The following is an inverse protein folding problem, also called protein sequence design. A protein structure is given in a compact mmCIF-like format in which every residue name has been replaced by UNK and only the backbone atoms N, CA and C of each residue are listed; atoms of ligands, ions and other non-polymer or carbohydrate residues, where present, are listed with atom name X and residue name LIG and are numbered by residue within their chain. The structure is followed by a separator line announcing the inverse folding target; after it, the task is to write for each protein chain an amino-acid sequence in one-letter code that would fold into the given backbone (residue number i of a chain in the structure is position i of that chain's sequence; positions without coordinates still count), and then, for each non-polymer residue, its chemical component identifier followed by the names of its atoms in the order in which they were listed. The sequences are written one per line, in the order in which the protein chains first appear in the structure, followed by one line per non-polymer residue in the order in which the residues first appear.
data_IF_858080337709
#
_entry.id   IF_858080337709
#
_cell.length_a   1.000
_cell.length_b   1.000
_cell.length_c   1.000
_cell.angle_alpha   90.00
_cell.angle_beta   90.00
_cell.angle_gamma   90.00
#
_symmetry.space_group_name_H-M   'P 1'
#
loop_
_entity.id
_entity.type
_entity.pdbx_description
1 polymer ?
#
# COMPACT_ATOMS: atom_id res chain seq x y z
N UNK A 1 25.80 -28.97 -7.77
CA UNK A 1 24.64 -28.82 -8.27
C UNK A 1 24.28 -28.15 -6.72
N UNK A 2 23.93 -27.15 -6.48
CA UNK A 2 23.02 -26.24 -7.13
C UNK A 2 22.06 -25.50 -5.91
N UNK A 3 22.87 -24.34 -5.51
CA UNK A 3 22.34 -23.21 -5.25
C UNK A 3 20.83 -22.99 -4.74
N UNK A 4 20.60 -22.62 -3.34
CA UNK A 4 19.45 -22.38 -2.72
C UNK A 4 19.95 -21.67 -1.50
N UNK A 5 20.20 -20.38 -1.84
CA UNK A 5 20.07 -19.37 -0.80
C UNK A 5 20.28 -18.03 -0.99
N UNK A 6 19.14 -17.32 -1.27
CA UNK A 6 19.44 -16.16 -1.70
C UNK A 6 17.38 -15.61 -1.43
N UNK A 7 16.39 -16.52 -1.43
CA UNK A 7 15.03 -15.88 -1.30
C UNK A 7 14.33 -15.20 -0.15
N UNK A 8 15.62 -15.21 0.96
CA UNK A 8 15.09 -14.82 2.43
C UNK A 8 15.75 -12.58 2.75
N UNK A 9 16.47 -12.64 1.70
CA UNK A 9 17.13 -11.30 1.74
C UNK A 9 15.94 -9.76 1.25
N UNK A 10 14.98 -10.57 0.50
CA UNK A 10 14.25 -9.68 -0.77
C UNK A 10 13.08 -9.16 0.07
N UNK A 11 12.48 -10.28 1.10
CA UNK A 11 11.04 -10.20 1.85
C UNK A 11 11.01 -8.55 2.67
N UNK A 12 12.25 -8.31 3.53
CA UNK A 12 11.88 -6.99 4.06
C UNK A 12 11.55 -6.17 3.24
N UNK A 13 12.34 -5.56 2.45
CA UNK A 13 12.37 -4.88 1.12
C UNK A 13 10.80 -4.65 0.45
N UNK A 14 10.27 -5.39 0.24
CA UNK A 14 9.31 -5.44 -0.58
C UNK A 14 7.97 -4.95 0.25
N UNK A 15 8.16 -5.41 1.26
CA UNK A 15 6.90 -5.11 2.88
C UNK A 15 7.56 -3.82 2.92
N UNK A 16 8.12 -3.08 3.09
CA UNK A 16 8.99 -1.81 2.99
C UNK A 16 8.08 -0.65 1.94
N UNK A 17 8.31 -1.15 1.01
CA UNK A 17 8.25 -0.55 -0.51
C UNK A 17 6.02 -0.73 -0.94
N UNK A 18 5.44 -2.22 -0.34
CA UNK A 18 4.07 -1.99 0.15
C UNK A 18 3.69 -0.78 0.68
N UNK A 19 4.32 -0.82 2.16
CA UNK A 19 4.15 -0.21 3.18
C UNK A 19 3.92 1.27 2.72
N UNK A 20 5.11 1.68 2.30
CA UNK A 20 5.42 3.56 1.38
C UNK A 20 3.64 3.42 0.67
N UNK A 21 3.68 2.56 -0.70
CA UNK A 21 2.49 2.53 -1.96
C UNK A 21 1.38 2.59 -0.84
N UNK A 22 0.97 2.20 0.20
CA UNK A 22 -0.31 2.41 0.90
C UNK A 22 -0.51 3.67 1.85
N UNK A 23 1.17 3.58 1.98
CA UNK A 23 0.86 5.42 2.80
C UNK A 23 0.68 6.65 1.80
N UNK A 24 0.99 6.46 0.64
CA UNK A 24 1.05 7.18 -0.59
C UNK A 24 -0.42 6.80 -0.90
N UNK A 25 -1.32 6.19 -0.83
CA UNK A 25 -2.76 6.20 -1.40
C UNK A 25 -3.77 6.62 -0.13
N UNK A 26 -3.02 6.80 1.25
CA UNK A 26 -4.05 7.20 2.15
C UNK A 26 -4.16 8.57 2.62
N UNK A 27 -2.59 8.97 2.27
CA UNK A 27 -2.26 10.66 2.23
C UNK A 27 -2.07 11.29 1.15
N UNK A 28 -2.33 10.86 -0.40
CA UNK A 28 -2.29 11.27 -1.05
C UNK A 28 -0.75 11.87 -1.87
N UNK A 29 -0.65 12.71 -2.95
CA UNK A 29 0.74 13.12 -3.18
C UNK A 29 0.52 14.60 -3.09
N UNK A 30 1.65 15.86 -3.21
CA UNK A 30 1.51 16.92 -3.34
C UNK A 30 0.86 17.18 -4.63
N UNK A 31 0.89 16.47 -5.92
CA UNK A 31 0.75 16.34 -7.39
C UNK A 31 -0.93 15.78 -7.30
N UNK A 32 -1.48 15.45 -6.61
CA UNK A 32 -2.56 14.52 -6.18
C UNK A 32 -2.28 13.02 -5.65
N UNK A 33 -3.66 12.31 -6.31
CA UNK A 33 -3.58 10.95 -6.16
C UNK A 33 -3.20 10.35 -7.04
N UNK A 34 -2.60 8.96 -6.55
CA UNK A 34 -1.99 8.10 -7.37
C UNK A 34 -3.18 6.48 -7.21
N UNK A 35 -3.89 6.79 -6.85
CA UNK A 35 -5.15 5.56 -6.48
C UNK A 35 -5.24 4.70 -7.53
N UNK A 36 -5.85 5.54 -8.46
CA UNK A 36 -6.52 5.23 -10.13
C UNK A 36 -5.27 4.59 -10.50
N UNK A 37 -4.11 4.72 -10.76
CA UNK A 37 -3.06 4.55 -11.06
C UNK A 37 -2.95 3.31 -10.59
N UNK A 38 -2.63 3.19 -9.44
CA UNK A 38 -2.46 2.49 -7.99
C UNK A 38 -3.36 0.75 -8.32
N UNK A 39 -4.76 1.15 -8.53
CA UNK A 39 -5.42 0.05 -8.72
C UNK A 39 -5.40 -0.28 -9.69
N UNK A 40 -5.31 0.44 -11.26
CA UNK A 40 -4.86 -0.54 -12.60
C UNK A 40 -3.45 -1.32 -12.30
N UNK A 41 -2.86 -0.67 -11.77
CA UNK A 41 -1.44 -1.50 -11.83
C UNK A 41 -1.30 -2.41 -10.91
N UNK A 42 -1.50 -2.34 -9.83
CA UNK A 42 -1.61 -3.53 -8.91
C UNK A 42 -2.66 -4.41 -8.67
N UNK A 43 -3.62 -4.42 -9.67
CA UNK A 43 -4.98 -5.44 -9.52
C UNK A 43 -4.62 -7.28 -9.54
N UNK A 44 -4.07 -7.39 -10.16
CA UNK A 44 -2.63 -8.72 -10.54
C UNK A 44 -2.13 -9.09 -9.38
N UNK A 45 -1.69 -8.11 -8.39
CA UNK A 45 -0.80 -7.80 -7.65
C UNK A 45 -0.42 -8.70 -6.30
N UNK A 46 0.08 -9.91 -6.30
CA UNK A 46 0.16 -10.64 -4.63
C UNK A 46 1.44 -9.84 -3.80
N UNK A 47 0.00 -9.70 -2.91
CA UNK A 47 0.67 -9.05 -1.61
C UNK A 47 1.25 -9.89 -0.72
N UNK A 48 2.15 -9.55 0.07
CA UNK A 48 2.83 -10.51 1.00
C UNK A 48 1.95 -10.45 2.05
N UNK A 49 1.89 -9.62 2.69
CA UNK A 49 0.88 -8.97 4.16
C UNK A 49 -0.25 -8.65 3.66
N UNK A 50 -1.23 -10.16 4.41
CA UNK A 50 -2.74 -10.08 3.56
C UNK A 50 -3.15 -8.51 4.55
N UNK A 51 -2.78 -8.29 6.01
CA UNK A 51 -3.05 -6.62 5.88
C UNK A 51 -3.12 -5.74 4.73
N UNK A 52 -1.72 -5.28 4.29
CA UNK A 52 -1.51 -4.43 2.97
C UNK A 52 -2.31 -4.80 2.43
N UNK A 53 -2.98 -6.01 1.80
CA UNK A 53 -3.65 -6.54 0.43
C UNK A 53 -5.45 -5.71 0.81
N UNK A 54 -5.74 -6.01 2.26
CA UNK A 54 -7.16 -5.58 2.64
C UNK A 54 -6.86 -4.19 2.59
N UNK A 55 -5.71 -3.31 3.27
CA UNK A 55 -5.92 -1.95 3.51
C UNK A 55 -5.99 -1.56 1.81
N UNK A 56 -5.50 -1.78 1.32
CA UNK A 56 -5.15 -1.73 -0.66
C UNK A 56 -6.61 -1.25 -0.81
N UNK A 57 -7.34 -2.26 -0.72
CA UNK A 57 -8.92 -2.72 -1.31
C UNK A 57 -9.79 -1.82 -0.37
N UNK A 58 -9.97 -1.58 0.53
CA UNK A 58 -10.22 -0.52 1.60
C UNK A 58 -10.45 0.56 1.42
N UNK A 59 -8.68 1.07 1.44
CA UNK A 59 -8.81 2.44 0.83
C UNK A 59 -9.25 3.03 -0.93
N UNK A 60 -9.11 1.93 -1.24
CA UNK A 60 -9.52 2.17 -2.78
C UNK A 60 -11.41 2.41 -2.60
N UNK A 61 -12.13 1.48 -2.17
CA UNK A 61 -13.38 1.25 -1.89
C UNK A 61 -13.85 2.99 -0.78
N UNK A 62 -13.21 3.87 -0.65
CA UNK A 62 -13.61 5.11 0.09
C UNK A 62 -13.34 5.81 -1.01
N UNK A 63 -14.41 6.57 -1.29
CA UNK A 63 -14.85 7.69 -2.54
C UNK A 63 -14.03 9.09 -2.13
N UNK A 64 -13.30 8.82 -1.53
CA UNK A 64 -12.98 10.45 -0.93
C UNK A 64 -11.58 9.92 -0.83
N UNK A 65 -10.69 11.46 -1.49
CA UNK A 65 -9.08 11.29 -1.39
C UNK A 65 -9.10 12.30 0.34
N UNK A 66 -9.93 12.97 0.78
CA UNK A 66 -9.29 13.84 1.66
C UNK A 66 -8.47 12.67 3.10
N UNK A 67 -7.56 12.93 3.60
CA UNK A 67 -6.74 11.95 4.16
C UNK A 67 -7.05 12.04 5.60
N UNK A 68 -7.80 13.05 5.87
CA UNK A 68 -8.63 12.88 7.29
C UNK A 68 -9.60 12.64 7.61
N UNK A 69 -10.61 12.03 6.39
CA UNK A 69 -11.75 11.57 6.33
C UNK A 69 -11.43 9.80 6.02
N UNK A 70 -10.11 9.65 5.38
CA UNK A 70 -9.64 8.36 5.64
C UNK A 70 -9.27 7.79 6.78
N UNK A 71 -8.51 8.29 7.29
CA UNK A 71 -8.07 8.11 8.61
C UNK A 71 -9.04 7.65 9.57
N UNK A 72 -9.94 8.80 9.60
CA UNK A 72 -11.10 7.78 10.10
C UNK A 72 -12.41 7.09 9.86
N UNK A 73 -12.33 6.74 8.85
CA UNK A 73 -13.53 5.50 8.14
C UNK A 73 -12.05 4.40 7.48
N UNK A 74 -10.77 4.11 7.88
CA UNK A 74 -10.03 3.07 7.56
C UNK A 74 -10.32 1.83 9.07
N UNK A 75 -10.27 2.78 9.90
CA UNK A 75 -10.42 1.65 11.32
C UNK A 75 -11.74 0.52 11.48
N UNK A 76 -12.91 1.18 10.87
CA UNK A 76 -14.12 0.54 11.16
C UNK A 76 -14.05 -0.09 10.30
N UNK A 77 -13.42 -0.01 9.14
CA UNK A 77 -13.68 -0.69 7.68
C UNK A 77 -12.62 -1.87 7.95
N UNK A 78 -11.54 -2.05 8.35
CA UNK A 78 -10.47 -3.07 8.52
C UNK A 78 -11.34 -3.89 10.13
N UNK A 79 -11.72 -3.26 10.75
CA UNK A 79 -12.42 -4.22 11.83
C UNK A 79 -13.61 -5.08 11.25
N UNK A 80 -14.07 -4.36 10.22
CA UNK A 80 -15.20 -5.30 9.73
C UNK A 80 -14.68 -6.48 8.42
N UNK A 81 -13.29 -6.11 8.42
CA UNK A 81 -12.41 -7.29 7.15
C UNK A 81 -11.87 -8.10 8.34
N UNK A 82 -11.66 -8.71 9.80
CA UNK A 82 -10.97 -9.30 10.75
C UNK A 82 -9.97 -8.57 10.98
N UNK A 83 -9.19 -7.52 10.79
CA UNK A 83 -8.48 -6.56 11.05
C UNK A 83 -8.69 -5.82 12.30
N UNK A 84 -8.85 -5.82 13.52
CA UNK A 84 -9.40 -4.71 14.64
C UNK A 84 -8.09 -4.19 15.33
N UNK A 85 -7.13 -4.70 15.10
CA UNK A 85 -5.96 -4.20 16.27
C UNK A 85 -4.61 -3.58 15.39
N UNK A 86 -5.10 -3.00 14.52
CA UNK A 86 -4.44 -2.57 13.22
C UNK A 86 -3.89 -1.22 13.47
N UNK A 87 -2.47 -1.05 13.48
CA UNK A 87 -2.02 0.51 14.00
C UNK A 87 -1.85 0.83 12.44
N UNK A 88 -2.74 1.84 12.52
CA UNK A 88 -3.34 2.61 10.97
C UNK A 88 -2.39 3.87 11.50
N UNK A 89 -1.87 4.53 12.05
CA UNK A 89 -1.05 5.71 12.37
C UNK A 89 0.27 5.80 11.65
N UNK A 90 0.78 4.53 11.60
CA UNK A 90 2.07 4.55 10.47
C UNK A 90 1.66 4.40 9.46
N UNK A 91 0.47 4.43 8.26
CA UNK A 91 0.19 4.62 7.17
C UNK A 91 0.17 6.26 6.59
N UNK A 92 -0.33 7.05 7.93
CA UNK A 92 -0.72 8.26 8.09
C UNK A 92 0.43 9.07 8.42
N UNK A 93 1.79 8.70 8.67
CA UNK A 93 2.76 9.49 8.99
C UNK A 93 3.20 10.39 7.91
N UNK A 94 3.23 11.56 7.62
CA UNK A 94 3.66 12.59 6.58
C UNK A 94 5.15 11.65 5.50
N UNK A 95 4.95 11.65 4.25
CA UNK A 95 6.07 11.40 3.42
C UNK A 95 6.03 12.46 2.64
N UNK A 96 7.69 12.57 2.26
CA UNK A 96 8.06 13.31 0.73
C UNK A 96 7.61 12.72 -0.71
N UNK A 97 7.01 11.90 -0.58
CA UNK A 97 6.96 11.24 -1.60
C UNK A 97 6.12 12.05 -3.07
N UNK A 98 7.12 12.35 -3.93
CA UNK A 98 5.87 12.67 -5.17
C UNK A 98 5.39 11.50 -5.89
N UNK A 99 4.70 12.74 -6.69
CA UNK A 99 3.36 11.61 -7.33
C UNK A 99 4.19 10.53 -8.48
N UNK A 100 5.52 11.16 -8.67
CA UNK A 100 6.47 10.42 -10.33
C UNK A 100 7.08 8.79 -9.09
N UNK A 101 7.57 9.45 -7.72
CA UNK A 101 8.02 8.57 -6.84
C UNK A 101 7.45 7.12 -6.75
N UNK A 102 5.67 7.56 -6.54
CA UNK A 102 4.61 6.90 -6.28
C UNK A 102 4.07 5.91 -6.91
N UNK A 103 3.91 6.65 -8.87
CA UNK A 103 4.18 5.60 -9.43
C UNK A 103 5.30 5.11 -9.68
N UNK A 104 6.66 5.09 -9.93
CA UNK A 104 7.62 4.28 -9.57
C UNK A 104 7.32 3.13 -8.54
N UNK A 105 7.41 3.32 -7.30
CA UNK A 105 6.99 2.18 -6.55
C UNK A 105 5.85 1.20 -6.69
N UNK A 106 5.05 1.79 -7.18
CA UNK A 106 3.86 1.17 -8.03
C UNK A 106 3.95 0.08 -8.70
N UNK A 107 4.86 0.92 -9.26
CA UNK A 107 5.31 -0.14 -11.06
C UNK A 107 6.47 -1.46 -10.42
N UNK A 108 7.13 -0.69 -9.64
CA UNK A 108 8.05 -2.05 -8.68
C UNK A 108 7.48 -2.73 -7.84
N UNK A 109 6.49 -2.23 -7.42
CA UNK A 109 5.71 -3.69 -6.68
C UNK A 109 5.06 -4.85 -7.94
N UNK A 110 4.65 -4.48 -8.82
CA UNK A 110 3.83 -5.07 -9.91
C UNK A 110 5.02 -6.12 -10.27
N UNK A 111 6.53 -5.62 -10.50
CA UNK A 111 7.64 -6.61 -11.35
C UNK A 111 7.80 -7.09 -10.45
N UNK A 112 7.84 -6.98 -9.04
CA UNK A 112 8.22 -7.93 -7.83
C UNK A 112 7.45 -8.94 -7.47
N UNK A 113 5.95 -9.02 -7.87
CA UNK A 113 5.02 -9.90 -7.60
C UNK A 113 4.61 -11.01 -8.62
N UNK A 114 5.80 -11.33 -9.13
CA UNK A 114 5.65 -12.14 -10.70
C UNK A 114 6.65 -13.13 -9.77
#
# INVERSE_FOLDING_TARGET
METRNSETSQQPHTLEVERRVLRTLCQGTPQGSVRASARDILRTYRWREPLHEVMFDVVLSIPTEIPEVIREQLPARLTRKGFPDVDIEDFFEPHGLSKEEAARLIRQLRDSGV
#
